data_IF_858390360478
#
_entry.id   IF_858390360478
#
_cell.length_a   1.000
_cell.length_b   1.000
_cell.length_c   1.000
_cell.angle_alpha   90.00
_cell.angle_beta   90.00
_cell.angle_gamma   90.00
#
_symmetry.space_group_name_H-M   'P 1'
#
loop_
_entity.id
_entity.type
_entity.pdbx_description
1 polymer ?
#
# COMPACT_ATOMS: atom_id res chain seq x y z
N UNK A 1 -2.15 -7.00 -4.97
CA UNK A 1 -3.23 -6.33 -6.56
C UNK A 1 -2.86 -5.09 -6.55
N UNK A 2 -2.33 -4.35 -7.82
CA UNK A 2 -2.41 -2.78 -7.87
C UNK A 2 -3.76 -2.06 -8.49
N UNK A 3 -4.17 -1.50 -7.79
CA UNK A 3 -5.53 -0.86 -8.82
C UNK A 3 -5.45 0.80 -9.28
N UNK A 4 -5.40 1.42 -9.82
CA UNK A 4 -5.25 2.55 -10.52
C UNK A 4 -6.37 3.88 -10.20
N UNK A 5 -6.19 5.26 -9.58
CA UNK A 5 -7.27 6.11 -9.63
C UNK A 5 -6.54 7.52 -9.96
N UNK A 6 -7.80 7.86 -10.77
CA UNK A 6 -7.80 9.60 -10.72
C UNK A 6 -7.63 10.21 -9.21
N UNK A 7 -7.04 11.81 -9.06
CA UNK A 7 -7.29 12.00 -7.63
C UNK A 7 -8.91 11.99 -7.42
N UNK A 8 -9.82 12.15 -7.95
CA UNK A 8 -10.86 12.35 -7.87
C UNK A 8 -11.96 11.01 -7.80
N UNK A 9 -11.62 10.22 -8.47
CA UNK A 9 -11.79 8.64 -8.17
C UNK A 9 -11.47 7.77 -6.89
N UNK A 10 -9.68 8.49 -6.28
CA UNK A 10 -9.55 8.39 -4.92
C UNK A 10 -9.97 8.81 -3.91
N UNK A 11 -10.50 10.46 -4.44
CA UNK A 11 -11.38 10.36 -2.79
C UNK A 11 -12.59 9.87 -3.13
N UNK A 12 -13.29 9.64 -3.75
CA UNK A 12 -14.32 9.10 -4.11
C UNK A 12 -14.34 7.52 -3.45
N UNK A 13 -12.92 6.75 -3.47
CA UNK A 13 -13.33 5.09 -3.12
C UNK A 13 -12.26 5.53 -1.75
N UNK A 14 -11.80 6.35 -0.96
CA UNK A 14 -11.58 6.98 0.80
C UNK A 14 -12.76 7.06 1.28
N UNK A 15 -13.49 7.64 0.36
CA UNK A 15 -15.27 8.30 1.08
C UNK A 15 -15.68 6.88 1.19
N UNK A 16 -15.99 5.56 0.67
CA UNK A 16 -16.44 4.52 0.37
C UNK A 16 -15.70 3.74 1.38
N UNK A 17 -14.43 3.55 1.34
CA UNK A 17 -13.75 2.55 2.35
C UNK A 17 -12.37 3.31 2.87
N UNK A 18 -12.45 4.07 4.38
CA UNK A 18 -11.18 4.56 4.88
C UNK A 18 -10.29 3.83 5.13
N UNK A 19 -10.37 2.48 4.86
CA UNK A 19 -9.09 1.53 5.55
C UNK A 19 -8.50 1.56 3.68
N UNK A 20 -8.58 2.16 2.70
CA UNK A 20 -7.89 2.45 1.71
C UNK A 20 -6.80 3.80 2.22
N UNK A 21 -6.55 4.14 3.11
CA UNK A 21 -6.05 5.16 3.74
C UNK A 21 -4.61 4.46 4.03
N UNK A 22 -3.36 4.95 4.15
CA UNK A 22 -2.47 4.29 3.73
C UNK A 22 -1.30 4.76 3.78
N UNK A 23 0.11 4.14 3.64
CA UNK A 23 1.68 5.08 3.41
C UNK A 23 2.30 4.83 2.26
N UNK A 24 3.15 5.90 1.63
CA UNK A 24 4.22 5.43 0.57
C UNK A 24 4.85 4.00 0.96
N UNK A 25 5.40 3.54 -0.58
CA UNK A 25 6.19 2.53 -0.34
C UNK A 25 7.78 2.80 1.06
N UNK A 26 8.11 3.75 1.07
CA UNK A 26 9.06 3.95 2.00
C UNK A 26 8.00 4.08 3.13
N UNK A 27 7.53 4.72 3.69
CA UNK A 27 7.00 4.94 4.76
C UNK A 27 6.46 3.34 5.32
N UNK A 28 6.18 2.84 4.54
CA UNK A 28 5.70 1.08 4.88
C UNK A 28 6.80 0.10 5.18
N UNK A 29 8.16 0.13 4.15
CA UNK A 29 9.12 -0.42 4.62
C UNK A 29 9.42 0.35 6.07
N UNK A 30 10.01 1.49 6.81
CA UNK A 30 9.96 1.84 7.83
C UNK A 30 9.11 1.43 9.25
N UNK A 31 7.71 1.48 8.72
CA UNK A 31 6.57 0.58 9.46
C UNK A 31 6.55 -0.69 9.81
N UNK A 32 7.38 -1.75 8.77
CA UNK A 32 7.59 -3.04 8.70
C UNK A 32 8.92 -3.47 9.20
N UNK A 33 9.75 -2.27 9.30
CA UNK A 33 11.06 -2.61 9.49
C UNK A 33 12.06 -3.76 8.55
N UNK A 34 11.26 -2.87 7.19
CA UNK A 34 12.12 -3.96 6.24
C UNK A 34 12.85 -3.08 5.15
N UNK A 35 13.23 -3.70 4.17
CA UNK A 35 14.12 -2.14 2.99
C UNK A 35 12.97 -2.14 2.26
N UNK A 36 12.71 -0.85 1.10
CA UNK A 36 12.24 -0.77 -0.05
C UNK A 36 11.65 -1.54 -0.73
N UNK A 37 13.16 -2.64 -1.48
CA UNK A 37 12.84 -3.17 -2.13
C UNK A 37 12.43 -4.72 -1.52
N UNK A 38 12.39 -4.89 -0.31
CA UNK A 38 11.85 -6.16 0.38
C UNK A 38 9.95 -5.66 -0.21
N UNK A 39 9.39 -4.40 0.51
CA UNK A 39 7.86 -3.61 0.07
C UNK A 39 7.94 -3.72 -1.34
N UNK A 40 8.38 -3.81 -2.68
CA UNK A 40 8.64 -4.21 -3.63
C UNK A 40 8.12 -5.58 -3.86
N UNK A 41 9.07 -6.36 -3.19
CA UNK A 41 8.67 -7.88 -3.27
C UNK A 41 7.49 -8.15 -3.39
N UNK A 42 6.79 -7.74 -2.20
CA UNK A 42 5.43 -7.89 -1.33
C UNK A 42 4.61 -7.58 -2.10
N UNK A 43 4.47 -6.29 -2.90
CA UNK A 43 3.80 -5.60 -3.80
C UNK A 43 3.40 -6.43 -4.98
N UNK A 44 4.83 -7.31 -5.36
CA UNK A 44 4.98 -8.10 -7.08
C UNK A 44 4.18 -9.40 -6.74
N UNK A 45 4.14 -9.88 -5.13
CA UNK A 45 3.78 -11.13 -5.23
C UNK A 45 2.61 -11.05 -4.20
N UNK A 46 2.05 -9.71 -4.56
CA UNK A 46 0.24 -9.91 -4.14
C UNK A 46 -0.27 -9.45 -2.64
N UNK A 47 1.07 -9.90 -1.91
CA UNK A 47 1.07 -10.12 -0.40
C UNK A 47 0.44 -8.25 0.38
N UNK A 48 0.75 -7.04 -0.45
CA UNK A 48 0.33 -5.85 -0.25
C UNK A 48 -0.47 -5.31 -1.57
N UNK A 49 -1.64 -5.03 -1.38
CA UNK A 49 -2.12 -4.26 -2.60
C UNK A 49 -1.91 -3.06 -2.42
N UNK A 50 -1.44 -2.08 -3.54
CA UNK A 50 -1.31 -0.86 -3.75
C UNK A 50 -2.41 0.02 -4.71
N UNK A 51 -2.66 1.07 -4.26
CA UNK A 51 -3.16 2.12 -4.92
C UNK A 51 -2.07 3.06 -5.79
N UNK A 52 -2.01 3.47 -7.10
CA UNK A 52 -1.25 3.96 -7.94
C UNK A 52 -2.47 5.21 -8.01
N UNK A 53 -2.44 6.64 -7.80
CA UNK A 53 -2.96 7.78 -7.93
C UNK A 53 -2.25 8.54 -8.91
N UNK A 54 -3.31 8.85 -10.31
CA UNK A 54 -2.52 9.01 -11.58
C UNK A 54 -3.45 10.68 -11.64
N UNK A 55 -2.32 11.25 -12.05
CA UNK A 55 -2.71 12.81 -12.53
C UNK A 55 -2.09 13.19 -14.20
N UNK A 56 -2.76 13.08 -15.12
CA UNK A 56 -1.87 13.75 -16.92
C UNK A 56 -0.90 12.52 -17.52
N UNK A 57 -2.03 11.33 -16.95
CA UNK A 57 -0.98 9.54 -17.16
C UNK A 57 0.14 9.38 -16.78
N UNK A 58 0.75 10.68 -15.79
CA UNK A 58 1.70 9.80 -14.41
C UNK A 58 1.29 9.68 -13.26
N UNK A 59 1.80 8.84 -12.68
CA UNK A 59 1.77 8.64 -11.07
C UNK A 59 2.15 9.78 -10.31
N UNK A 60 1.69 9.52 -9.50
CA UNK A 60 1.78 11.26 -8.76
C UNK A 60 2.07 10.27 -7.74
N UNK A 61 1.29 9.51 -6.74
CA UNK A 61 1.54 9.05 -5.53
C UNK A 61 1.14 7.48 -5.51
N UNK A 62 1.71 6.64 -4.71
CA UNK A 62 1.68 5.41 -4.37
C UNK A 62 1.13 4.74 -3.17
N UNK A 63 0.18 4.43 -2.47
CA UNK A 63 -0.65 4.23 -1.39
C UNK A 63 -0.59 2.20 -1.13
N UNK A 64 -0.32 2.34 -0.04
CA UNK A 64 -0.27 0.88 0.21
C UNK A 64 -1.11 1.06 1.94
N UNK A 65 -2.35 0.66 1.38
CA UNK A 65 -3.46 0.68 2.13
C UNK A 65 -2.96 -0.10 3.90
N UNK A 66 -3.32 0.76 4.76
CA UNK A 66 -2.67 0.66 6.49
C UNK A 66 -3.53 -1.36 7.14
N UNK A 67 -4.65 -1.54 6.42
CA UNK A 67 -5.00 -2.84 6.91
C UNK A 67 -4.14 -3.69 6.43
N UNK A 68 -3.42 -3.78 4.75
CA UNK A 68 -2.53 -4.61 4.57
C UNK A 68 -0.86 -4.90 5.05
N UNK A 69 -0.98 -3.12 5.58
CA UNK A 69 0.20 -3.31 6.03
C UNK A 69 -0.10 -4.32 7.42
N UNK A 70 -0.83 -3.70 8.06
CA UNK A 70 -1.38 -4.45 9.77
C UNK A 70 -1.50 -5.74 9.74
N UNK A 71 -1.67 -6.62 8.45
CA UNK A 71 -2.04 -7.75 8.25
C UNK A 71 -0.68 -8.31 8.31
N UNK A 72 0.33 -7.43 7.39
CA UNK A 72 1.85 -8.14 7.49
C UNK A 72 2.50 -7.72 8.16
N UNK A 73 2.57 -6.67 8.99
CA UNK A 73 2.82 -6.92 10.36
C UNK A 73 2.56 -8.05 11.24
N UNK A 74 1.31 -8.35 11.62
CA UNK A 74 0.86 -9.56 11.91
C UNK A 74 1.63 -11.36 11.70
N UNK A 75 1.42 -11.26 10.05
CA UNK A 75 2.04 -12.81 9.95
C UNK A 75 3.38 -12.43 10.08
N UNK A 76 4.46 -11.58 9.93
CA UNK A 76 5.43 -11.64 10.08
C UNK A 76 6.32 -12.05 11.70
N UNK A 77 4.54 -11.28 12.77
CA UNK A 77 4.88 -11.78 14.29
C UNK A 77 4.62 -12.84 14.12
N UNK A 78 4.05 -13.82 13.49
CA UNK A 78 3.37 -14.92 13.66
C UNK A 78 4.81 -16.32 13.13
N UNK A 79 5.53 -15.97 12.15
CA UNK A 79 6.53 -16.59 12.08
C UNK A 79 7.98 -16.47 12.81
N UNK A 80 7.83 -15.75 13.45
CA UNK A 80 8.96 -15.28 14.78
C UNK A 80 8.73 -16.06 16.03
N UNK A 81 7.71 -16.25 16.17
CA UNK A 81 7.29 -17.26 17.29
C UNK A 81 7.59 -18.74 17.11
#
# INVERSE_FOLDING_TARGET
>A
MRKRYTASEWMAALERDPGLRGLSPENTANRLKITEQEVGALILSGALNVADIYEDDEVVNIIIPERDIQRQAAKSAEVKR
#
